data_IF_268503184198
#
_entry.id   IF_268503184198
#
_cell.length_a   1.000
_cell.length_b   1.000
_cell.length_c   1.000
_cell.angle_alpha   90.00
_cell.angle_beta   90.00
_cell.angle_gamma   90.00
#
_symmetry.space_group_name_H-M   'P 1'
#
loop_
_entity.id
_entity.type
_entity.pdbx_description
1 polymer ?
#
# COMPACT_ATOMS: atom_id res chain seq x y z
N UNK A 1 -10.52 11.08 18.70
CA UNK A 1 -10.65 11.25 17.15
C UNK A 1 -9.31 10.95 16.67
N UNK A 2 -9.35 9.70 16.34
CA UNK A 2 -7.86 9.34 15.83
C UNK A 2 -7.85 9.55 14.00
N UNK A 3 -7.73 10.67 13.63
CA UNK A 3 -7.59 11.17 12.07
C UNK A 3 -6.73 10.11 11.54
N UNK A 4 -7.05 9.14 10.42
CA UNK A 4 -6.53 8.58 10.03
C UNK A 4 -5.28 9.32 9.53
N UNK A 5 -4.06 8.70 9.41
CA UNK A 5 -3.02 9.58 9.15
C UNK A 5 -2.84 9.57 7.16
N UNK A 6 -2.21 10.98 6.91
CA UNK A 6 -2.31 10.90 5.01
C UNK A 6 -1.96 9.12 4.63
N UNK A 7 -2.46 9.29 3.73
CA UNK A 7 -1.53 7.73 2.58
C UNK A 7 -0.93 8.60 1.90
N UNK A 8 0.34 8.70 1.93
CA UNK A 8 1.43 9.14 1.44
C UNK A 8 2.65 8.15 1.49
N UNK A 9 3.52 8.38 0.62
CA UNK A 9 4.76 7.15 0.36
C UNK A 9 5.10 6.80 1.33
N UNK A 10 5.54 7.29 2.43
CA UNK A 10 6.04 6.74 3.10
C UNK A 10 5.27 5.96 4.36
N UNK A 11 3.99 6.24 4.40
CA UNK A 11 2.87 5.51 5.13
C UNK A 11 3.22 4.34 4.18
N UNK A 12 2.72 4.48 3.19
CA UNK A 12 2.64 3.11 2.40
C UNK A 12 3.61 2.39 2.61
N UNK A 13 5.57 2.80 2.60
CA UNK A 13 6.49 1.88 2.71
C UNK A 13 6.51 1.35 4.55
N UNK A 14 5.95 2.15 5.09
CA UNK A 14 6.00 1.95 6.75
C UNK A 14 5.07 0.41 7.00
N UNK A 15 3.68 0.68 6.62
CA UNK A 15 3.13 -0.45 5.82
C UNK A 15 3.59 -1.89 5.55
N UNK A 16 3.73 -1.60 4.50
CA UNK A 16 4.31 -2.74 3.67
C UNK A 16 5.64 -3.56 4.21
N UNK A 17 6.58 -2.66 4.76
CA UNK A 17 7.68 -2.97 5.78
C UNK A 17 7.21 -3.56 7.18
N UNK A 18 6.18 -3.50 8.05
CA UNK A 18 5.36 -3.62 8.88
C UNK A 18 4.47 -5.06 8.74
N UNK A 19 4.52 -5.37 7.44
CA UNK A 19 3.85 -6.72 7.18
C UNK A 19 4.46 -7.20 6.33
N UNK A 20 5.96 -7.21 6.36
CA UNK A 20 7.20 -8.12 6.09
C UNK A 20 6.88 -8.31 4.20
N UNK A 21 6.39 -7.50 3.58
CA UNK A 21 5.88 -7.29 2.21
C UNK A 21 6.86 -6.84 1.09
N UNK A 22 7.17 -7.30 -0.30
CA UNK A 22 7.59 -6.96 -0.85
C UNK A 22 6.94 -5.96 -1.61
N UNK A 23 7.13 -4.77 -2.77
CA UNK A 23 6.75 -3.80 -3.40
C UNK A 23 5.81 -4.43 -4.41
N UNK A 24 6.18 -5.66 -4.99
CA UNK A 24 5.50 -6.61 -5.86
C UNK A 24 4.35 -7.16 -5.36
N UNK A 25 4.41 -7.72 -3.79
CA UNK A 25 3.58 -8.06 -3.27
C UNK A 25 2.19 -7.47 -3.12
N UNK A 26 2.60 -5.77 -2.72
CA UNK A 26 1.97 -4.42 -2.24
C UNK A 26 1.16 -4.22 -3.64
N UNK A 27 1.45 -4.70 -4.49
CA UNK A 27 1.50 -3.94 -6.39
C UNK A 27 -0.01 -5.04 -6.53
N UNK A 28 0.93 -6.58 -6.16
CA UNK A 28 -0.32 -7.12 -6.63
C UNK A 28 -1.80 -7.63 -5.78
N UNK A 29 -1.69 -7.10 -4.61
CA UNK A 29 -2.50 -7.36 -3.91
C UNK A 29 -3.35 -5.67 -4.33
N UNK A 30 -3.12 -4.68 -4.81
CA UNK A 30 -3.23 -3.54 -5.19
C UNK A 30 -3.90 -3.68 -6.69
N UNK A 31 -3.75 -4.32 -7.59
CA UNK A 31 -4.08 -4.84 -9.01
C UNK A 31 -2.90 -3.49 -9.34
N UNK A 32 -1.74 -3.35 -9.37
CA UNK A 32 -1.00 -2.00 -9.88
C UNK A 32 0.46 -2.34 -10.10
N UNK A 33 1.08 -2.04 -11.00
CA UNK A 33 2.08 -2.65 -11.28
C UNK A 33 3.63 -2.12 -10.00
N UNK A 34 4.15 -2.39 -9.64
CA UNK A 34 5.36 -2.57 -8.38
C UNK A 34 5.99 -1.20 -8.52
N UNK A 35 6.09 -0.89 -10.22
CA UNK A 35 7.38 0.58 -10.56
C UNK A 35 5.54 1.34 -10.01
N UNK A 36 4.65 1.45 -10.04
CA UNK A 36 3.55 2.20 -9.82
C UNK A 36 3.58 2.51 -7.76
N UNK A 37 3.90 1.09 -7.28
CA UNK A 37 4.11 1.42 -5.81
C UNK A 37 5.56 2.31 -5.47
N UNK A 38 6.52 1.70 -6.47
CA UNK A 38 8.06 2.69 -6.24
C UNK A 38 7.58 3.92 -6.59
N UNK A 39 7.15 4.50 -7.15
CA UNK A 39 6.86 5.98 -7.76
C UNK A 39 5.83 6.63 -6.60
N UNK A 40 5.49 5.90 -5.94
CA UNK A 40 4.36 6.32 -4.48
C UNK A 40 5.20 6.63 -3.35
N UNK A 41 6.20 5.35 -3.29
CA UNK A 41 6.78 5.19 -2.10
C UNK A 41 8.07 6.58 -2.63
N UNK A 42 8.13 6.72 -3.43
CA UNK A 42 9.63 7.78 -3.74
C UNK A 42 8.78 9.21 -3.46
N UNK A 43 7.95 9.60 -3.48
CA UNK A 43 6.53 11.23 -3.03
C UNK A 43 6.18 10.82 -4.20
N UNK A 44 5.92 10.47 -5.48
CA UNK A 44 4.83 10.45 -5.95
C UNK A 44 3.31 10.81 -5.26
N UNK A 45 2.31 12.13 -6.29
CA UNK A 45 1.34 12.00 -5.80
C UNK A 45 0.62 11.14 -5.91
N UNK A 46 0.03 10.40 -4.77
CA UNK A 46 -1.14 9.35 -4.79
C UNK A 46 -2.40 10.14 -5.17
N UNK A 47 -3.07 9.70 -6.33
CA UNK A 47 -4.13 9.80 -6.73
C UNK A 47 -5.69 9.39 -5.85
N UNK A 48 -6.60 9.91 -5.80
CA UNK A 48 -8.10 9.60 -4.64
C UNK A 48 -8.30 8.63 -4.76
N UNK A 49 -8.36 7.67 -6.45
CA UNK A 49 -8.90 6.26 -6.32
C UNK A 49 -7.92 5.23 -5.48
N UNK A 50 -6.60 5.15 -5.91
CA UNK A 50 -5.32 4.82 -4.90
C UNK A 50 -5.35 5.02 -3.30
N UNK A 51 -5.70 6.14 -2.98
CA UNK A 51 -5.48 6.74 -1.44
C UNK A 51 -6.90 5.61 -1.42
N UNK A 52 -8.16 5.27 -1.99
CA UNK A 52 -9.37 4.95 -0.89
C UNK A 52 -8.78 3.38 -0.93
N UNK A 53 -7.87 2.63 -2.23
CA UNK A 53 -7.78 1.10 -2.28
C UNK A 53 -6.66 0.81 -1.28
N UNK A 54 -5.87 1.81 -0.76
CA UNK A 54 -5.00 2.17 0.47
C UNK A 54 -5.45 2.14 1.47
N UNK A 55 -6.39 2.96 1.68
CA UNK A 55 -7.04 3.11 3.36
C UNK A 55 -8.10 1.73 3.53
N UNK A 56 -8.81 0.76 2.31
CA UNK A 56 -9.51 0.08 2.74
C UNK A 56 -8.36 -0.83 2.81
N UNK A 57 -7.10 -1.16 2.21
CA UNK A 57 -5.98 -2.46 2.97
C UNK A 57 -5.47 -2.10 4.15
N UNK A 58 -5.79 -0.74 4.49
CA UNK A 58 -5.54 -0.14 6.12
C UNK A 58 -6.61 -0.46 7.24
N UNK A 59 -7.74 -0.76 6.53
CA UNK A 59 -9.24 -1.02 7.43
C UNK A 59 -9.48 -2.46 7.51
N UNK A 60 -9.18 -3.42 6.45
CA UNK A 60 -9.25 -4.68 5.90
C UNK A 60 -7.96 -5.59 5.73
N UNK A 61 -7.33 -5.60 6.96
CA UNK A 61 -6.16 -6.37 6.31
C UNK A 61 -6.22 -7.93 5.42
N UNK A 62 -5.86 -8.27 4.63
CA UNK A 62 -5.81 -9.80 3.61
C UNK A 62 -5.13 -10.60 5.18
N UNK A 63 -6.10 -11.44 5.33
CA UNK A 63 -6.04 -12.93 6.07
C UNK A 63 -4.88 -13.49 5.41
N UNK A 64 -3.25 -13.18 5.97
CA UNK A 64 -2.29 -14.25 5.53
C UNK A 64 -1.64 -13.75 4.43
N UNK A 65 -0.40 -14.11 4.26
CA UNK A 65 0.12 -14.12 2.62
C UNK A 65 -0.33 -15.00 1.74
N UNK A 66 -1.53 -14.38 1.12
CA UNK A 66 -1.11 -15.11 -0.31
C UNK A 66 0.10 -14.69 -1.04
N UNK A 67 0.66 -15.76 -0.72
CA UNK A 67 2.44 -16.16 -1.72
C UNK A 67 1.44 -17.12 -2.65
N UNK A 68 1.52 -16.15 -3.47
CA UNK A 68 1.46 -16.77 -5.04
C UNK A 68 3.09 -16.99 -5.41
N UNK A 69 3.43 -18.00 -4.77
CA UNK A 69 4.88 -18.31 -5.44
C UNK A 69 4.38 -18.99 -6.77
#
# INVERSE_FOLDING_TARGET
MSELPPIDGDYLKKLRKGRGWSQTQLADYLGVSQARISKFERGAKIGKPYQKLLMQLVLAPPEGKRAVQ
#
